data_IF_515809896626
#
_entry.id   IF_515809896626
#
_cell.length_a   1.000
_cell.length_b   1.000
_cell.length_c   1.000
_cell.angle_alpha   90.00
_cell.angle_beta   90.00
_cell.angle_gamma   90.00
#
_symmetry.space_group_name_H-M   'P 1'
#
loop_
_entity.id
_entity.type
_entity.pdbx_description
1 polymer ?
#
# COMPACT_ATOMS: atom_id res chain seq x y z
N UNK A 1 19.96 18.97 -7.67
CA UNK A 1 19.00 19.67 -7.06
C UNK A 1 17.26 19.27 -7.59
N UNK A 2 17.15 18.12 -6.02
CA UNK A 2 15.80 17.95 -6.20
C UNK A 2 14.61 18.61 -5.61
N UNK A 3 13.68 18.52 -6.00
CA UNK A 3 12.46 19.75 -5.45
C UNK A 3 12.51 19.35 -4.40
N UNK A 4 12.70 18.48 -3.27
CA UNK A 4 12.46 18.65 -1.81
C UNK A 4 14.01 19.44 -1.43
N UNK A 5 15.08 19.09 -1.57
CA UNK A 5 15.76 20.51 -1.47
C UNK A 5 15.12 21.73 -1.78
N UNK A 6 14.85 22.91 -2.53
CA UNK A 6 14.57 23.43 -2.92
C UNK A 6 13.22 23.80 -1.75
N UNK A 7 12.42 23.20 -1.82
CA UNK A 7 11.55 23.68 -0.82
C UNK A 7 12.38 23.38 0.61
N UNK A 8 12.98 22.72 1.06
CA UNK A 8 13.48 22.54 2.58
C UNK A 8 14.05 23.52 2.82
N UNK A 9 15.48 24.17 1.37
CA UNK A 9 15.89 25.40 1.84
C UNK A 9 14.87 26.83 1.84
N UNK A 10 13.62 26.61 1.18
CA UNK A 10 12.75 28.15 1.45
C UNK A 10 12.44 27.81 2.80
N UNK A 11 11.73 26.76 3.28
CA UNK A 11 10.89 26.66 4.54
C UNK A 11 12.00 26.89 5.78
N UNK A 12 13.14 26.39 5.48
CA UNK A 12 13.98 26.35 6.87
C UNK A 12 14.55 27.95 6.60
N UNK A 13 14.64 28.61 5.75
CA UNK A 13 15.02 30.59 6.01
C UNK A 13 13.82 31.47 6.25
N UNK A 14 12.56 30.79 6.20
CA UNK A 14 11.54 31.32 6.22
C UNK A 14 10.87 31.02 7.95
N UNK A 15 11.13 29.89 8.24
CA UNK A 15 11.25 29.52 9.91
C UNK A 15 12.24 30.13 10.92
N UNK A 16 13.35 30.70 9.93
CA UNK A 16 14.10 31.41 11.11
C UNK A 16 14.20 32.52 10.91
N UNK A 17 13.63 33.36 9.92
CA UNK A 17 13.18 34.76 9.88
C UNK A 17 11.81 35.02 10.76
N UNK A 18 11.03 33.78 10.75
CA UNK A 18 9.76 34.04 12.08
C UNK A 18 10.21 33.78 13.18
N UNK A 19 10.96 32.61 13.49
CA UNK A 19 12.20 32.93 14.62
C UNK A 19 12.88 33.77 15.46
N UNK A 20 13.24 34.61 14.45
CA UNK A 20 14.55 35.92 15.13
C UNK A 20 13.40 36.89 15.17
N UNK A 21 12.54 37.44 13.88
CA UNK A 21 11.77 38.73 13.76
C UNK A 21 10.46 38.68 13.75
N UNK A 22 9.57 37.77 14.65
CA UNK A 22 8.68 37.41 14.71
C UNK A 22 7.90 37.76 13.01
N UNK A 23 6.01 37.70 13.41
CA UNK A 23 5.56 38.09 12.34
C UNK A 23 3.83 38.06 12.58
N UNK A 24 3.06 37.84 11.40
CA UNK A 24 1.74 37.63 11.57
C UNK A 24 1.92 36.09 11.95
N UNK A 25 1.18 35.57 13.28
CA UNK A 25 0.82 33.96 12.95
C UNK A 25 2.09 32.95 12.86
N UNK A 26 2.76 33.14 13.82
CA UNK A 26 3.97 32.48 13.43
C UNK A 26 4.19 30.99 13.77
N UNK A 27 2.97 30.86 15.24
CA UNK A 27 2.76 29.49 15.52
C UNK A 27 2.50 28.14 14.72
N UNK A 28 1.80 28.26 13.47
CA UNK A 28 2.09 27.44 12.82
C UNK A 28 3.13 26.73 11.32
N UNK A 29 4.03 28.04 11.53
CA UNK A 29 5.48 27.88 10.56
C UNK A 29 6.02 27.27 11.29
N UNK A 30 6.37 27.66 13.01
CA UNK A 30 7.29 27.15 13.72
C UNK A 30 7.07 25.80 14.72
N UNK A 31 5.87 25.33 14.59
CA UNK A 31 5.36 23.69 14.86
C UNK A 31 4.92 22.88 14.27
N UNK A 32 5.16 23.49 12.18
CA UNK A 32 5.54 21.86 11.65
C UNK A 32 6.41 21.23 11.71
N UNK A 33 6.06 20.17 12.11
CA UNK A 33 6.94 18.82 12.17
C UNK A 33 7.88 18.90 11.17
N UNK A 34 9.45 18.86 11.07
CA UNK A 34 10.53 18.59 9.88
C UNK A 34 11.69 17.60 10.42
N UNK A 35 11.32 16.93 10.74
CA UNK A 35 12.31 15.86 11.73
C UNK A 35 12.96 14.85 10.81
N UNK A 36 13.46 15.55 9.56
CA UNK A 36 14.40 14.38 8.18
C UNK A 36 15.92 14.45 9.03
N UNK A 37 16.42 13.24 8.42
CA UNK A 37 17.88 13.36 8.90
C UNK A 37 19.09 14.42 7.94
N UNK A 38 18.43 14.27 7.23
CA UNK A 38 18.96 16.00 6.38
C UNK A 38 18.09 17.29 6.23
N UNK A 39 18.08 18.18 7.46
CA UNK A 39 16.57 18.46 7.09
C UNK A 39 16.75 19.82 5.11
N UNK A 40 17.85 19.84 4.87
CA UNK A 40 17.94 20.40 4.17
C UNK A 40 17.48 19.52 2.67
N UNK A 41 17.95 18.12 2.87
CA UNK A 41 17.71 17.25 1.70
C UNK A 41 16.85 16.15 2.32
N UNK A 42 15.36 16.50 2.62
CA UNK A 42 14.68 15.36 3.33
C UNK A 42 14.59 13.88 1.85
N UNK A 43 14.83 13.10 2.87
CA UNK A 43 15.39 11.59 2.26
C UNK A 43 13.72 11.14 1.25
N UNK A 44 13.64 10.16 0.26
CA UNK A 44 11.99 10.17 -0.21
C UNK A 44 11.70 8.89 0.53
N UNK A 45 12.57 8.33 1.19
CA UNK A 45 12.00 6.82 1.89
C UNK A 45 11.35 7.42 3.17
N UNK A 46 11.82 8.73 4.20
CA UNK A 46 11.80 9.33 5.16
C UNK A 46 10.31 9.81 4.57
N UNK A 47 9.84 10.26 3.88
CA UNK A 47 8.64 11.08 3.13
C UNK A 47 7.85 9.77 3.34
N UNK A 48 8.37 8.96 2.65
CA UNK A 48 7.36 7.65 2.47
C UNK A 48 7.10 7.15 3.74
N UNK A 49 7.86 7.00 4.49
CA UNK A 49 7.92 6.36 5.99
C UNK A 49 6.94 7.55 6.73
N UNK A 50 6.89 8.68 6.62
CA UNK A 50 6.10 9.65 6.89
C UNK A 50 4.57 9.19 6.82
N UNK A 51 4.47 9.34 5.40
CA UNK A 51 3.17 8.77 4.75
C UNK A 51 2.13 7.95 5.17
N UNK A 52 3.38 6.61 5.20
CA UNK A 52 2.95 5.60 5.75
C UNK A 52 2.32 5.59 7.20
N UNK A 53 2.90 5.87 7.73
CA UNK A 53 2.55 6.47 9.17
C UNK A 53 3.25 5.30 10.42
N UNK A 54 3.70 5.50 11.36
CA UNK A 54 3.81 5.05 12.60
C UNK A 54 2.92 5.01 14.23
N UNK A 55 3.45 4.25 14.95
CA UNK A 55 3.04 4.13 16.48
C UNK A 55 3.92 5.25 16.97
N UNK A 56 3.35 5.92 17.87
CA UNK A 56 3.70 7.06 18.92
C UNK A 56 3.61 6.24 20.10
N UNK A 57 2.84 5.15 20.07
CA UNK A 57 2.62 4.36 21.67
C UNK A 57 2.49 2.92 20.99
N UNK A 58 2.23 1.79 22.32
CA UNK A 58 2.12 1.13 21.63
C UNK A 58 0.47 0.77 21.53
N UNK A 59 0.69 0.02 20.34
CA UNK A 59 -1.32 0.16 19.41
C UNK A 59 -1.37 -0.58 20.18
N UNK A 60 -2.55 -1.01 21.19
CA UNK A 60 -3.39 -2.30 21.28
C UNK A 60 -4.50 -2.30 20.82
N UNK A 61 -5.51 -3.44 20.41
CA UNK A 61 -6.83 -4.26 20.34
C UNK A 61 -7.41 -4.37 21.09
N UNK A 62 -8.19 -3.20 21.44
CA UNK A 62 -9.19 -2.99 22.25
C UNK A 62 -10.33 -4.37 22.80
N UNK A 63 -10.10 -4.75 21.56
CA UNK A 63 -11.29 -6.29 21.59
C UNK A 63 -10.49 -7.00 22.08
N UNK A 64 -9.39 -7.28 21.56
CA UNK A 64 -8.29 -8.72 21.79
C UNK A 64 -7.05 -8.57 22.62
N UNK A 65 -6.96 -7.38 23.31
CA UNK A 65 -5.63 -7.00 24.21
C UNK A 65 -3.77 -7.30 23.51
N UNK A 66 -4.22 -7.51 22.16
CA UNK A 66 -3.26 -7.86 21.31
C UNK A 66 -2.41 -6.33 21.31
N UNK A 67 -0.76 -6.26 21.26
CA UNK A 67 -0.47 -5.19 20.72
C UNK A 67 0.07 -5.50 19.38
N UNK A 68 -0.71 -4.35 18.71
CA UNK A 68 -0.93 -4.31 16.69
C UNK A 68 0.29 -3.66 16.34
N UNK A 69 0.90 -2.70 16.93
CA UNK A 69 2.31 -2.07 16.53
C UNK A 69 2.76 -1.72 17.83
N UNK A 70 4.32 -1.60 18.10
CA UNK A 70 4.84 -1.15 18.99
C UNK A 70 4.96 0.83 18.77
N UNK A 71 5.43 0.99 19.86
CA UNK A 71 6.54 2.41 19.68
C UNK A 71 6.95 2.63 19.04
N UNK A 72 7.01 3.39 17.96
CA UNK A 72 8.22 3.74 17.25
C UNK A 72 7.74 2.56 15.17
N UNK A 73 7.26 1.81 15.49
CA UNK A 73 7.04 0.32 14.30
C UNK A 73 6.21 1.79 13.35
N UNK A 74 6.83 1.13 12.42
CA UNK A 74 5.97 1.63 10.84
C UNK A 74 4.41 0.75 11.19
N UNK A 75 3.03 1.43 10.55
CA UNK A 75 2.09 0.43 10.60
C UNK A 75 1.78 -0.43 9.09
N UNK A 76 1.29 -1.12 9.63
CA UNK A 76 1.18 -2.39 8.38
C UNK A 76 0.02 -2.50 7.92
N UNK A 77 -0.98 -1.67 8.24
CA UNK A 77 -2.37 -1.55 7.54
C UNK A 77 -3.15 -0.26 8.37
N UNK A 78 -3.71 0.57 7.29
CA UNK A 78 -4.59 1.79 7.98
C UNK A 78 -6.00 1.53 9.39
N UNK A 79 -6.28 0.37 9.81
CA UNK A 79 -7.05 -0.36 10.51
C UNK A 79 -6.26 -0.20 11.69
N UNK A 80 -4.76 -0.11 11.90
CA UNK A 80 -4.00 0.14 13.23
C UNK A 80 -4.67 1.42 13.65
N UNK A 81 -4.52 2.83 12.63
CA UNK A 81 -4.82 4.02 13.11
C UNK A 81 -5.76 4.35 13.86
N UNK A 82 -5.44 5.21 15.06
CA UNK A 82 -6.11 5.91 16.28
C UNK A 82 -6.63 7.50 16.37
N UNK A 83 -7.94 7.47 16.86
CA UNK A 83 -8.21 8.89 16.73
C UNK A 83 -7.55 9.82 18.26
N UNK A 84 -6.72 9.22 19.04
CA UNK A 84 -6.39 9.52 20.77
C UNK A 84 -5.13 9.60 20.46
N UNK A 85 -4.48 9.62 19.33
CA UNK A 85 -3.17 10.85 19.01
C UNK A 85 -1.83 9.61 19.72
N UNK A 86 -2.40 8.00 19.82
CA UNK A 86 -1.44 7.08 19.82
C UNK A 86 -0.41 6.61 18.30
N UNK A 87 -1.11 7.33 17.31
CA UNK A 87 -0.58 6.87 15.95
C UNK A 87 -0.62 8.21 15.21
N UNK A 88 0.47 8.14 14.02
CA UNK A 88 0.62 9.22 13.21
C UNK A 88 0.49 8.64 11.53
N UNK A 89 0.00 9.34 10.65
CA UNK A 89 -0.21 9.14 8.88
C UNK A 89 -0.12 10.35 8.76
N UNK A 90 0.21 10.44 7.34
CA UNK A 90 0.57 11.81 6.59
C UNK A 90 -0.42 11.43 5.69
N UNK A 91 -0.37 10.31 5.33
CA UNK A 91 -1.55 9.74 4.14
C UNK A 91 -2.40 8.35 4.84
N UNK A 92 -3.66 8.47 5.10
CA UNK A 92 -4.34 7.06 5.75
C UNK A 92 -4.60 6.11 5.28
N UNK A 93 -4.73 6.16 3.31
CA UNK A 93 -4.59 5.31 2.54
C UNK A 93 -3.16 4.64 2.58
N UNK A 94 -2.33 5.72 2.26
CA UNK A 94 -0.71 4.72 2.25
C UNK A 94 -0.33 3.77 3.44
N UNK A 95 -1.41 4.07 4.30
CA UNK A 95 -1.13 2.85 5.41
C UNK A 95 -1.01 1.27 5.49
N UNK A 96 0.72 0.72 5.40
CA UNK A 96 1.00 -0.41 4.37
C UNK A 96 1.62 -0.27 3.12
N UNK A 97 2.50 0.31 2.55
CA UNK A 97 3.14 0.96 1.60
C UNK A 97 4.64 1.03 2.23
N UNK A 98 4.83 0.88 3.66
CA UNK A 98 6.19 0.63 4.18
C UNK A 98 5.81 -0.01 5.51
N UNK A 99 6.35 -0.82 5.39
CA UNK A 99 5.91 -1.51 6.77
C UNK A 99 7.36 -2.12 7.83
N UNK A 100 6.85 -2.93 8.54
CA UNK A 100 8.05 -3.60 9.23
C UNK A 100 8.92 -4.35 8.30
N UNK A 101 7.99 -4.85 7.45
CA UNK A 101 9.03 -6.16 6.45
C UNK A 101 9.07 -5.14 5.22
N UNK A 102 9.41 -3.79 4.84
CA UNK A 102 10.16 -3.05 4.34
C UNK A 102 9.21 -2.33 3.57
N UNK A 103 9.69 -2.20 2.26
CA UNK A 103 9.12 -0.92 1.19
C UNK A 103 8.39 -2.17 0.22
N UNK A 104 7.44 -1.63 0.37
CA UNK A 104 6.27 -2.67 -0.31
C UNK A 104 5.79 -2.05 -1.95
N UNK A 105 5.87 -0.65 -2.21
CA UNK A 105 6.16 0.35 -3.30
C UNK A 105 7.00 -0.36 -3.98
N UNK A 106 8.44 -1.40 -3.34
CA UNK A 106 9.49 -1.55 -4.39
C UNK A 106 9.18 -3.33 -4.85
N UNK A 107 8.70 -3.68 -4.46
CA UNK A 107 7.73 -5.58 -5.10
C UNK A 107 7.63 -5.62 -6.43
N UNK A 108 8.42 -6.49 -6.45
CA UNK A 108 8.44 -6.88 -8.06
C UNK A 108 7.90 -8.16 -8.58
N UNK A 109 7.46 -8.67 -7.37
CA UNK A 109 6.96 -9.98 -8.20
C UNK A 109 5.70 -9.91 -8.72
N UNK A 110 5.50 -10.94 -10.35
CA UNK A 110 4.62 -10.71 -11.35
C UNK A 110 3.78 -11.89 -11.17
N UNK A 111 3.43 -12.61 -10.18
CA UNK A 111 3.04 -14.09 -9.96
C UNK A 111 1.51 -13.75 -10.12
N UNK A 112 0.67 -13.53 -11.14
CA UNK A 112 -0.92 -13.53 -11.24
C UNK A 112 -0.76 -15.31 -11.20
N UNK A 113 -1.10 -15.55 -9.80
CA UNK A 113 -2.20 -17.02 -9.27
C UNK A 113 -3.53 -17.34 -9.52
N UNK A 114 -4.46 -16.17 -10.21
CA UNK A 114 -5.64 -16.27 -10.68
C UNK A 114 -6.08 -16.15 -12.51
N UNK A 115 -5.03 -15.75 -13.11
CA UNK A 115 -4.42 -15.89 -14.30
C UNK A 115 -5.73 -15.54 -15.21
N UNK A 116 -6.05 -13.69 -14.54
CA UNK A 116 -6.91 -13.03 -14.58
C UNK A 116 -6.56 -11.86 -15.45
N UNK A 117 -4.98 -11.60 -15.34
CA UNK A 117 -4.29 -11.16 -16.35
C UNK A 117 -3.91 -11.52 -17.74
N UNK A 118 -4.01 -12.71 -18.18
CA UNK A 118 -3.61 -13.64 -19.24
C UNK A 118 -5.04 -13.61 -19.77
N UNK A 119 -5.78 -13.44 -19.31
CA UNK A 119 -7.24 -13.91 -20.30
C UNK A 119 -7.66 -12.66 -21.17
N UNK A 120 -7.13 -11.28 -20.68
CA UNK A 120 -7.89 -10.29 -21.42
C UNK A 120 -6.43 -10.14 -23.14
N UNK A 121 -4.92 -10.56 -22.50
CA UNK A 121 -4.15 -10.52 -23.46
C UNK A 121 -3.92 -11.12 -24.43
N UNK A 122 -4.64 -12.38 -24.55
CA UNK A 122 -4.79 -13.41 -25.50
C UNK A 122 -6.13 -12.69 -26.97
N UNK A 123 -6.64 -11.76 -26.90
CA UNK A 123 -7.90 -11.75 -27.95
C UNK A 123 -7.13 -10.86 -29.34
N UNK A 124 -6.12 -11.98 -29.40
CA UNK A 124 -5.18 -12.09 -30.47
C UNK A 124 -3.67 -12.24 -30.80
N UNK A 125 -4.05 -14.07 -31.11
CA UNK A 125 -3.38 -14.90 -31.98
C UNK A 125 -3.85 -16.45 -31.31
N UNK A 126 -4.52 -17.08 -32.01
CA UNK A 126 -5.00 -18.37 -32.15
C UNK A 126 -3.61 -19.12 -31.85
N UNK A 127 -3.47 -19.99 -31.01
CA UNK A 127 -3.16 -21.61 -30.95
C UNK A 127 -3.75 -22.48 -29.73
N UNK A 128 -4.07 -23.82 -30.22
CA UNK A 128 -5.12 -24.72 -29.42
C UNK A 128 -3.61 -25.73 -28.64
N UNK A 129 -3.27 -25.85 -27.93
CA UNK A 129 -3.53 -27.47 -27.83
C UNK A 129 -2.82 -26.96 -25.22
N UNK A 130 -3.64 -27.73 -25.05
CA UNK A 130 -2.79 -28.88 -23.97
C UNK A 130 -4.19 -29.38 -23.19
N UNK A 131 -4.14 -30.17 -23.57
CA UNK A 131 -5.32 -31.74 -22.85
C UNK A 131 -4.49 -31.69 -21.35
N UNK A 132 -5.71 -31.20 -19.90
CA UNK A 132 -6.04 -31.83 -19.12
C UNK A 132 -6.63 -32.87 -18.88
N UNK A 133 -6.58 -34.44 -18.68
CA UNK A 133 -7.48 -35.25 -18.98
C UNK A 133 -8.38 -35.40 -17.20
N UNK A 134 -9.41 -35.14 -17.23
CA UNK A 134 -10.29 -35.67 -16.21
C UNK A 134 -10.97 -36.65 -16.89
N UNK A 135 -10.19 -37.67 -16.28
CA UNK A 135 -11.04 -39.18 -15.98
C UNK A 135 -12.18 -39.07 -15.34
N UNK A 136 -13.70 -39.22 -16.46
CA UNK A 136 -14.87 -39.40 -15.73
C UNK A 136 -15.56 -40.43 -15.91
N UNK A 137 -16.18 -40.59 -14.58
CA UNK A 137 -16.84 -42.22 -14.06
C UNK A 137 -17.70 -42.51 -14.82
N UNK A 138 -17.92 -43.89 -14.47
CA UNK A 138 -18.44 -44.74 -15.60
C UNK A 138 -19.78 -45.07 -15.76
N UNK A 139 -20.71 -44.05 -15.22
CA UNK A 139 -22.09 -44.23 -14.86
C UNK A 139 -22.52 -43.62 -16.09
N UNK A 140 -22.32 -42.60 -17.21
CA UNK A 140 -23.00 -42.02 -17.68
C UNK A 140 -22.90 -41.55 -19.05
N UNK A 141 -23.17 -43.16 -19.85
CA UNK A 141 -23.15 -43.11 -20.81
C UNK A 141 -24.29 -44.10 -21.56
N UNK A 142 -25.04 -44.23 -21.12
CA UNK A 142 -26.32 -45.32 -21.36
C UNK A 142 -27.87 -44.30 -21.27
N UNK A 143 -27.77 -42.92 -21.84
CA UNK A 143 -29.03 -42.52 -21.62
C UNK A 143 -29.47 -41.47 -23.27
N UNK A 144 -28.36 -41.62 -24.11
CA UNK A 144 -28.76 -41.21 -25.63
C UNK A 144 -28.69 -42.20 -26.85
N UNK A 145 -28.85 -43.31 -26.85
CA UNK A 145 -29.07 -44.11 -28.02
C UNK A 145 -30.95 -44.27 -28.31
N UNK A 146 -31.40 -43.69 -29.06
CA UNK A 146 -32.89 -43.89 -29.21
C UNK A 146 -33.54 -42.19 -29.52
N UNK A 147 -33.58 -41.82 -30.58
CA UNK A 147 -34.91 -40.89 -30.65
C UNK A 147 -34.51 -40.25 -32.05
N UNK A 148 -34.94 -40.18 -33.19
CA UNK A 148 -35.11 -39.68 -34.77
C UNK A 148 -33.87 -39.97 -35.56
N UNK A 149 -34.38 -41.01 -37.00
CA UNK A 149 -34.68 -40.85 -38.00
C UNK A 149 -35.85 -41.72 -38.40
N UNK A 150 -37.12 -41.49 -38.65
CA UNK A 150 -38.24 -41.76 -39.97
C UNK A 150 -37.94 -40.67 -40.70
N UNK A 151 -37.88 -40.84 -41.74
CA UNK A 151 -39.07 -39.84 -42.69
C UNK A 151 -39.85 -40.61 -43.36
N UNK A 152 -40.60 -39.76 -44.03
CA UNK A 152 -41.63 -40.15 -45.54
C UNK A 152 -41.30 -38.58 -46.26
#
# INVERSE_FOLDING_TARGET
MNDGEILAGIFLRLRKMYAEEGGANPEPVLNMTWNYSTPENPAPEEVAMESNGKALADVIDPATGTVLAKKGDQLSTFAHLRDDGTTSSGCWIFAGSWTPKGNQMANRDNADRRALAIRWAGHGRGRSTAASSITAHPLIRRATRGIRSVSF
#
